data_IF_563250685179
#
_entry.id   IF_563250685179
#
_cell.length_a   1.000
_cell.length_b   1.000
_cell.length_c   1.000
_cell.angle_alpha   90.00
_cell.angle_beta   90.00
_cell.angle_gamma   90.00
#
_symmetry.space_group_name_H-M   'P 1'
#
loop_
_entity.id
_entity.type
_entity.pdbx_description
1 polymer ?
#
# COMPACT_ATOMS: atom_id res chain seq x y z
N UNK A 1 0.39 27.00 0.21
CA UNK A 1 0.02 25.27 0.68
C UNK A 1 -1.23 24.96 0.69
N UNK A 2 -1.54 24.41 -0.22
CA UNK A 2 -3.34 24.14 -0.45
C UNK A 2 -3.85 22.92 0.46
N UNK A 3 -4.56 23.07 0.96
CA UNK A 3 -5.72 22.05 1.69
C UNK A 3 -5.18 20.59 1.38
N UNK A 4 -5.26 20.52 0.23
CA UNK A 4 -5.23 19.03 -1.05
C UNK A 4 -3.59 18.89 -0.78
N UNK A 5 -2.48 19.11 -0.66
CA UNK A 5 -1.57 19.01 -0.41
C UNK A 5 -1.15 18.26 1.36
N UNK A 6 -1.83 18.20 2.08
CA UNK A 6 -1.93 17.65 3.44
C UNK A 6 -2.22 15.91 3.27
N UNK A 7 -1.47 15.00 3.79
CA UNK A 7 -1.88 13.80 3.97
C UNK A 7 -2.83 13.36 4.44
N UNK A 8 -3.45 13.02 3.32
CA UNK A 8 -5.11 12.60 4.07
C UNK A 8 -5.11 11.64 4.82
N UNK A 9 -5.42 12.20 6.21
CA UNK A 9 -5.68 11.49 7.37
C UNK A 9 -6.57 10.00 6.81
N UNK A 10 -5.73 9.05 6.80
CA UNK A 10 -6.65 7.75 6.91
C UNK A 10 -7.60 7.67 8.08
N UNK A 11 -8.59 6.92 7.23
CA UNK A 11 -9.89 6.85 8.01
C UNK A 11 -9.67 5.89 9.04
N UNK A 12 -10.16 5.75 10.09
CA UNK A 12 -9.72 4.69 11.10
C UNK A 12 -10.06 3.31 10.61
N UNK A 13 -11.46 2.67 10.46
CA UNK A 13 -11.69 1.58 9.71
C UNK A 13 -11.90 1.03 8.67
N UNK A 14 -10.80 0.02 8.30
CA UNK A 14 -11.45 -0.81 7.15
C UNK A 14 -11.24 -0.09 5.75
N UNK A 15 -10.87 1.37 5.23
CA UNK A 15 -10.53 2.09 3.98
C UNK A 15 -9.27 2.05 3.47
N UNK A 16 -8.90 0.78 2.63
CA UNK A 16 -7.41 0.70 2.39
C UNK A 16 -7.41 1.38 0.39
N UNK A 17 -8.42 2.57 0.11
CA UNK A 17 -8.76 3.06 -0.60
C UNK A 17 -8.65 2.30 -1.85
N UNK A 18 -8.55 2.36 -3.25
CA UNK A 18 -8.42 1.71 -4.18
C UNK A 18 -8.44 0.30 -4.13
N UNK A 19 -8.02 -0.06 -3.15
CA UNK A 19 -8.24 -1.67 -2.99
C UNK A 19 -9.10 -1.95 -2.41
N UNK A 20 -10.05 -1.20 -1.42
CA UNK A 20 -11.19 -1.38 -0.84
C UNK A 20 -12.31 -1.85 -2.07
N UNK A 21 -12.05 -0.76 -2.97
CA UNK A 21 -13.12 -0.78 -4.02
C UNK A 21 -13.15 -1.86 -5.28
N UNK A 22 -11.67 -2.03 -5.52
CA UNK A 22 -11.59 -3.45 -5.77
C UNK A 22 -12.27 -4.65 -5.41
N UNK A 23 -11.93 -4.57 -4.47
CA UNK A 23 -12.63 -6.20 -3.25
C UNK A 23 -14.07 -6.03 -3.48
N UNK A 24 -14.81 -4.75 -3.94
CA UNK A 24 -16.50 -4.72 -4.02
C UNK A 24 -16.94 -5.15 -5.45
N UNK A 25 -16.16 -5.07 -6.54
CA UNK A 25 -16.18 -5.34 -8.10
C UNK A 25 -16.88 -6.29 -8.12
N UNK A 26 -17.97 -6.52 -8.63
CA UNK A 26 -18.52 -7.79 -9.20
C UNK A 26 -17.47 -8.50 -10.49
N UNK A 27 -17.09 -9.68 -10.15
CA UNK A 27 -16.31 -10.34 -11.16
C UNK A 27 -17.16 -10.78 -12.43
N UNK A 28 -18.40 -11.36 -12.20
CA UNK A 28 -19.33 -11.94 -12.95
C UNK A 28 -19.60 -11.17 -14.73
N UNK A 29 -19.22 -10.07 -14.63
CA UNK A 29 -18.59 -9.01 -16.19
C UNK A 29 -17.46 -9.10 -16.83
N UNK A 30 -16.62 -9.78 -16.06
CA UNK A 30 -15.50 -10.05 -17.05
C UNK A 30 -14.75 -11.71 -17.40
N UNK A 31 -14.37 -11.70 -18.48
CA UNK A 31 -14.38 -13.13 -19.40
C UNK A 31 -12.95 -13.42 -18.73
N UNK A 32 -12.47 -14.73 -18.61
CA UNK A 32 -11.59 -15.36 -18.11
C UNK A 32 -10.03 -15.01 -18.48
N UNK A 33 -9.52 -14.49 -19.82
CA UNK A 33 -8.51 -13.68 -20.25
C UNK A 33 -8.39 -12.16 -19.31
N UNK A 34 -9.52 -11.47 -19.26
CA UNK A 34 -9.82 -10.37 -18.67
C UNK A 34 -9.08 -10.77 -16.71
N UNK A 35 -10.01 -11.77 -16.21
CA UNK A 35 -9.63 -12.22 -14.95
C UNK A 35 -7.95 -12.30 -14.63
N UNK A 36 -7.14 -13.09 -15.83
CA UNK A 36 -5.87 -13.62 -15.92
C UNK A 36 -5.37 -12.51 -16.18
N UNK A 37 -5.47 -11.23 -17.06
CA UNK A 37 -4.69 -10.24 -17.23
C UNK A 37 -4.80 -9.52 -15.92
N UNK A 38 -5.81 -9.49 -15.30
CA UNK A 38 -5.80 -8.64 -14.01
C UNK A 38 -5.21 -8.87 -12.78
N UNK A 39 -5.28 -10.07 -12.71
CA UNK A 39 -4.57 -10.92 -11.77
C UNK A 39 -2.89 -10.75 -11.80
N UNK A 40 -2.53 -11.09 -12.56
CA UNK A 40 -1.15 -10.83 -13.46
C UNK A 40 -0.67 -9.01 -13.07
N UNK A 41 -1.62 -8.35 -13.32
CA UNK A 41 -1.47 -6.74 -12.90
C UNK A 41 -1.38 -6.24 -11.62
N UNK A 42 -2.42 -7.07 -10.52
CA UNK A 42 -2.39 -6.60 -9.13
C UNK A 42 -1.39 -7.62 -8.34
N UNK A 43 -0.54 -8.70 -9.04
CA UNK A 43 0.49 -9.16 -8.36
C UNK A 43 1.93 -8.62 -8.50
N UNK A 44 1.91 -8.25 -9.74
CA UNK A 44 2.86 -6.82 -9.61
C UNK A 44 2.46 -5.69 -8.95
N UNK A 45 1.64 -5.33 -8.53
CA UNK A 45 1.42 -4.16 -7.82
C UNK A 45 1.86 -4.82 -6.24
N UNK A 46 1.23 -6.05 -5.84
CA UNK A 46 1.45 -6.40 -5.25
C UNK A 46 3.21 -6.57 -4.31
N UNK A 47 4.37 -6.92 -5.44
CA UNK A 47 5.55 -6.96 -5.29
C UNK A 47 5.82 -5.53 -5.28
N UNK A 48 5.28 -4.89 -6.13
CA UNK A 48 5.68 -3.26 -5.99
C UNK A 48 5.69 -2.86 -4.19
N UNK A 49 4.62 -3.02 -3.87
CA UNK A 49 3.99 -2.22 -2.40
C UNK A 49 5.11 -3.22 -1.60
N UNK A 50 4.81 -4.42 -1.73
CA UNK A 50 6.15 -4.80 -0.67
C UNK A 50 7.35 -4.45 -0.74
N UNK A 51 7.82 -4.47 -1.90
CA UNK A 51 9.39 -3.85 -1.86
C UNK A 51 9.63 -2.51 -1.43
N UNK A 52 8.95 -1.44 -1.63
CA UNK A 52 8.58 -0.41 -0.77
C UNK A 52 8.46 -0.10 0.31
N UNK A 53 7.59 -1.63 1.19
CA UNK A 53 7.51 -1.55 2.51
C UNK A 53 8.88 -1.75 3.31
N UNK A 54 9.71 -2.60 2.24
CA UNK A 54 10.89 -3.09 2.88
C UNK A 54 11.90 -2.35 2.71
N UNK A 55 12.01 -1.25 1.85
CA UNK A 55 13.08 -0.49 1.81
C UNK A 55 12.61 0.75 2.87
N UNK A 56 10.99 1.17 2.80
CA UNK A 56 10.55 2.06 4.02
C UNK A 56 11.13 1.51 5.54
N UNK A 57 11.08 0.07 5.65
CA UNK A 57 11.46 -0.76 7.21
C UNK A 57 12.93 -0.82 7.51
N UNK A 58 13.93 -0.59 6.24
CA UNK A 58 15.40 -0.73 6.69
C UNK A 58 15.65 1.01 6.98
N UNK A 59 14.94 1.80 6.16
CA UNK A 59 15.17 3.13 6.69
C UNK A 59 15.03 4.04 7.90
N UNK A 60 13.96 3.42 8.43
CA UNK A 60 13.24 3.29 9.88
C UNK A 60 14.20 2.54 11.34
N UNK A 61 14.48 1.49 10.54
CA UNK A 61 15.59 0.54 11.46
C UNK A 61 16.98 1.48 11.70
N UNK A 62 17.67 1.78 10.01
CA UNK A 62 18.47 2.20 10.10
C UNK A 62 18.51 4.08 10.81
N UNK A 63 17.30 4.85 11.19
CA UNK A 63 17.13 6.27 12.03
C UNK A 63 16.99 5.28 13.39
N UNK A 64 16.50 4.02 13.67
CA UNK A 64 16.30 3.76 15.00
C UNK A 64 17.78 3.31 15.97
N UNK A 65 18.85 2.96 15.09
CA UNK A 65 20.04 3.27 15.21
C UNK A 65 20.76 4.07 15.58
N UNK A 66 20.56 4.84 14.53
CA UNK A 66 21.21 6.20 14.99
C UNK A 66 20.75 7.20 16.09
N UNK A 67 19.35 7.34 16.31
CA UNK A 67 18.55 8.36 16.85
C UNK A 67 18.26 7.19 18.29
N UNK A 68 18.48 6.43 18.72
CA UNK A 68 17.90 5.59 19.76
C UNK A 68 18.45 6.39 21.01
N UNK A 69 17.90 7.13 22.32
CA UNK A 69 18.87 7.59 23.12
C UNK A 69 19.72 6.51 24.02
N UNK A 70 20.90 6.97 24.33
CA UNK A 70 21.64 5.91 24.84
C UNK A 70 20.92 5.59 26.57
N UNK A 71 21.23 4.40 26.84
CA UNK A 71 19.92 3.86 28.20
C UNK A 71 20.90 4.29 28.93
N UNK A 72 20.72 5.10 29.85
CA UNK A 72 21.22 5.60 31.33
C UNK A 72 20.95 4.57 32.13
#
# INVERSE_FOLDING_TARGET
MDEDDRPRRRSPEGDFGAASLLASESLDRFSLDELDARVALLESEIARIKAHRHQASAHMQAAEALFRPKQS
#
